data_IF_302315978724
#
_entry.id   IF_302315978724
#
_cell.length_a   1.000
_cell.length_b   1.000
_cell.length_c   1.000
_cell.angle_alpha   90.00
_cell.angle_beta   90.00
_cell.angle_gamma   90.00
#
_symmetry.space_group_name_H-M   'P 1'
#
loop_
_entity.id
_entity.type
_entity.pdbx_description
1 polymer ?
#
# COMPACT_ATOMS: atom_id res chain seq x y z
N UNK A 1 7.89 6.45 -29.46
CA UNK A 1 6.87 6.00 -28.52
C UNK A 1 6.41 6.92 -27.75
N UNK A 2 5.69 6.43 -26.39
CA UNK A 2 4.47 6.89 -26.10
C UNK A 2 4.68 6.57 -24.58
N UNK A 3 4.87 7.35 -23.24
CA UNK A 3 4.99 6.50 -21.96
C UNK A 3 3.92 7.51 -21.01
N UNK A 4 3.10 6.45 -20.73
CA UNK A 4 2.15 6.78 -19.33
C UNK A 4 2.58 6.85 -18.06
N UNK A 5 2.37 7.69 -17.19
CA UNK A 5 2.79 7.56 -16.01
C UNK A 5 1.46 8.28 -15.07
N UNK A 6 0.61 7.26 -14.94
CA UNK A 6 -1.03 7.40 -14.38
C UNK A 6 -1.17 8.04 -12.67
N UNK A 7 0.24 7.94 -12.16
CA UNK A 7 0.43 7.51 -10.88
C UNK A 7 1.02 8.79 -10.43
N UNK A 8 1.68 9.39 -11.25
CA UNK A 8 2.86 10.48 -11.34
C UNK A 8 2.40 11.85 -10.36
N UNK A 9 1.05 12.28 -10.18
CA UNK A 9 0.68 13.17 -9.46
C UNK A 9 -0.20 12.62 -8.20
N UNK A 10 -0.38 11.49 -8.25
CA UNK A 10 -1.31 10.95 -7.47
C UNK A 10 -0.45 10.97 -5.76
N UNK A 11 -0.80 11.64 -4.79
CA UNK A 11 -0.96 10.78 -3.03
C UNK A 11 -0.70 9.32 -3.19
N UNK A 12 -0.55 8.76 -2.04
CA UNK A 12 -0.67 7.69 -1.80
C UNK A 12 -2.16 7.42 -1.09
N UNK A 13 -2.82 8.10 -0.57
CA UNK A 13 -4.09 7.87 -0.64
C UNK A 13 -5.06 8.08 -1.36
N UNK A 14 -4.90 8.69 -2.59
CA UNK A 14 -5.76 8.88 -4.03
C UNK A 14 -4.95 7.79 -4.96
N UNK A 15 -4.08 7.18 -4.55
CA UNK A 15 -3.55 5.86 -5.13
C UNK A 15 -4.39 4.70 -4.80
N UNK A 16 -4.56 4.72 -3.17
CA UNK A 16 -5.30 3.69 -2.55
C UNK A 16 -6.65 3.55 -2.90
N UNK A 17 -7.16 5.16 -3.22
CA UNK A 17 -8.70 5.61 -3.60
C UNK A 17 -9.25 4.89 -4.91
N UNK A 18 -7.68 5.29 -6.05
CA UNK A 18 -8.25 4.63 -7.40
C UNK A 18 -8.15 3.15 -7.61
N UNK A 19 -7.47 2.63 -6.72
CA UNK A 19 -7.55 1.06 -6.71
C UNK A 19 -8.16 0.28 -6.27
N UNK A 20 -8.87 1.35 -5.19
CA UNK A 20 -10.37 0.11 -4.25
C UNK A 20 -11.26 0.66 -5.57
N UNK A 21 -11.72 1.92 -6.21
CA UNK A 21 -12.83 2.16 -7.22
C UNK A 21 -12.28 1.46 -8.72
N UNK A 22 -11.11 0.73 -8.43
CA UNK A 22 -10.58 -0.19 -9.88
C UNK A 22 -10.90 -1.70 -9.72
N UNK A 23 -11.49 -2.13 -8.31
CA UNK A 23 -11.40 -3.50 -7.67
C UNK A 23 -10.17 -3.91 -7.64
N UNK A 24 -9.42 -3.41 -6.83
CA UNK A 24 -7.93 -3.90 -6.63
C UNK A 24 -7.99 -4.77 -5.14
N UNK A 25 -7.41 -6.12 -5.30
CA UNK A 25 -7.37 -6.73 -3.66
C UNK A 25 -6.36 -6.25 -2.83
N UNK A 26 -6.36 -5.62 -2.30
CA UNK A 26 -5.11 -5.03 -1.47
C UNK A 26 -4.71 -5.99 -0.76
N UNK A 27 -5.09 -7.14 -0.27
CA UNK A 27 -4.42 -8.29 0.00
C UNK A 27 -3.50 -9.16 -0.58
N UNK A 28 -3.91 -9.08 -1.90
CA UNK A 28 -2.79 -9.42 -2.51
C UNK A 28 -1.12 -8.94 -2.84
N UNK A 29 -1.16 -7.49 -2.35
CA UNK A 29 -0.04 -6.81 -2.92
C UNK A 29 0.66 -6.81 -1.22
N UNK A 30 2.38 -6.73 -2.33
CA UNK A 30 3.26 -6.56 -1.12
C UNK A 30 3.38 -5.25 -1.35
N UNK A 31 4.17 -4.23 -0.27
CA UNK A 31 4.76 -3.00 -0.34
C UNK A 31 6.31 -3.20 0.59
N UNK A 32 6.41 -4.02 1.49
CA UNK A 32 7.34 -3.81 2.29
C UNK A 32 8.59 -4.42 1.70
N UNK A 33 9.42 -3.48 2.48
CA UNK A 33 10.91 -3.96 2.04
C UNK A 33 11.54 -5.18 2.92
N UNK A 34 11.14 -5.40 4.05
CA UNK A 34 11.67 -6.64 4.87
C UNK A 34 10.72 -7.29 5.34
N UNK A 35 9.34 -8.11 4.27
CA UNK A 35 8.71 -8.93 5.56
C UNK A 35 9.47 -9.85 6.12
N UNK A 36 8.69 -10.42 7.20
CA UNK A 36 9.27 -11.34 8.12
C UNK A 36 9.25 -13.27 7.60
N UNK A 37 10.18 -13.85 7.87
CA UNK A 37 9.55 -14.88 7.01
C UNK A 37 8.50 -15.84 6.68
N UNK A 38 7.45 -15.22 7.45
CA UNK A 38 5.94 -15.64 7.22
C UNK A 38 5.40 -14.80 6.48
N UNK A 39 6.14 -13.76 5.54
CA UNK A 39 5.79 -12.91 4.64
C UNK A 39 5.08 -11.73 5.23
N UNK A 40 4.85 -11.66 7.01
CA UNK A 40 4.26 -10.54 7.56
C UNK A 40 4.91 -9.46 7.12
N UNK A 41 4.27 -8.09 6.75
CA UNK A 41 4.86 -7.13 6.43
C UNK A 41 5.72 -6.36 7.66
N UNK A 42 6.90 -5.59 7.66
CA UNK A 42 7.37 -5.07 8.99
C UNK A 42 7.20 -4.22 9.61
N UNK A 43 6.06 -3.47 9.37
CA UNK A 43 5.97 -2.53 10.05
C UNK A 43 6.46 -1.32 9.92
N UNK A 44 7.64 -1.37 10.28
CA UNK A 44 8.59 -0.37 10.80
C UNK A 44 9.28 0.52 9.70
N UNK A 45 9.55 -0.25 8.23
CA UNK A 45 10.12 0.90 6.84
C UNK A 45 9.28 1.18 6.39
N UNK A 46 9.67 2.33 5.53
CA UNK A 46 9.25 3.29 4.73
C UNK A 46 7.81 3.12 3.89
N UNK A 47 8.24 2.27 3.16
CA UNK A 47 6.92 1.75 2.51
C UNK A 47 6.13 1.13 3.86
N UNK A 48 5.89 0.29 4.43
CA UNK A 48 4.88 0.20 5.67
C UNK A 48 4.31 1.69 6.28
N UNK A 49 4.99 2.57 6.60
CA UNK A 49 4.39 3.69 7.54
C UNK A 49 4.09 4.23 5.85
N UNK A 50 4.05 4.47 4.57
CA UNK A 50 3.61 5.33 3.81
C UNK A 50 2.16 4.71 3.50
N UNK A 51 2.39 3.19 3.49
CA UNK A 51 0.99 2.27 3.23
C UNK A 51 -0.41 2.50 3.95
N UNK A 52 0.61 2.28 4.98
CA UNK A 52 -0.66 2.36 6.63
C UNK A 52 -1.41 3.68 6.58
N UNK A 53 -0.21 4.67 6.45
CA UNK A 53 -0.30 6.09 6.35
C UNK A 53 -1.53 6.12 5.08
N UNK A 54 -1.30 5.81 3.86
CA UNK A 54 -1.87 6.22 2.64
C UNK A 54 -3.78 5.94 3.28
N UNK A 55 -3.76 4.27 3.64
CA UNK A 55 -5.02 4.37 3.79
C UNK A 55 -6.02 4.68 4.80
N UNK A 56 -4.96 4.98 6.15
CA UNK A 56 -5.62 5.89 7.17
C UNK A 56 -6.30 7.00 6.62
N UNK A 57 -5.61 7.49 5.49
CA UNK A 57 -6.01 9.12 5.07
C UNK A 57 -7.11 8.69 4.15
N UNK A 58 -6.98 7.69 3.35
CA UNK A 58 -8.22 7.44 2.83
C UNK A 58 -9.48 6.81 3.54
N UNK A 59 -9.35 6.88 4.68
CA UNK A 59 -10.66 6.19 5.54
C UNK A 59 -10.76 4.74 4.84
N UNK A 60 -10.23 3.60 4.41
CA UNK A 60 -10.43 2.30 4.10
C UNK A 60 -9.18 1.92 4.96
N UNK A 61 -9.48 0.61 5.52
CA UNK A 61 -8.93 -1.02 6.23
C UNK A 61 -8.00 -1.10 5.38
N UNK A 62 -7.07 -0.67 5.96
CA UNK A 62 -5.20 -1.59 5.33
C UNK A 62 -5.71 -3.08 5.60
N UNK A 63 -5.42 -4.05 4.83
CA UNK A 63 -5.71 -5.16 4.76
C UNK A 63 -4.41 -6.06 4.55
N UNK A 64 -3.69 -5.26 5.05
CA UNK A 64 -1.90 -6.06 5.45
C UNK A 64 -2.08 -6.40 6.42
N UNK A 65 -1.25 -7.70 6.79
CA UNK A 65 -0.99 -8.35 8.24
C UNK A 65 0.70 -8.02 8.56
N UNK A 66 0.75 -6.97 9.10
CA UNK A 66 1.98 -6.74 9.55
C UNK A 66 2.61 -7.49 11.07
N UNK A 67 4.21 -7.90 10.66
CA UNK A 67 4.39 -8.48 11.91
C UNK A 67 4.51 -7.90 13.28
N UNK A 68 4.11 -8.99 14.40
CA UNK A 68 3.96 -8.20 15.52
C UNK A 68 5.58 -8.12 16.16
N UNK A 69 5.90 -6.63 16.46
CA UNK A 69 7.15 -6.94 17.34
C UNK A 69 7.37 -8.21 18.28
#
# INVERSE_FOLDING_TARGET
VRIRTPLLHLTKREIIDRGVALGVDYAMTLSCYDPSPAGLACGHCDACRLRSRGFAEAGISDPTCYAAE
#
